data_IF_571377342047
#
_entry.id   IF_571377342047
#
_cell.length_a   1.000
_cell.length_b   1.000
_cell.length_c   1.000
_cell.angle_alpha   90.00
_cell.angle_beta   90.00
_cell.angle_gamma   90.00
#
_symmetry.space_group_name_H-M   'P 1'
#
loop_
_entity.id
_entity.type
_entity.pdbx_description
1 polymer ?
#
# COMPACT_ATOMS: atom_id res chain seq x y z
N UNK A 1 1.96 20.12 -32.26
CA UNK A 1 1.09 20.26 -30.52
C UNK A 1 -0.18 20.79 -30.42
N UNK A 2 -0.77 19.75 -30.38
CA UNK A 2 -2.55 20.24 -30.66
C UNK A 2 -2.47 21.27 -29.05
N UNK A 3 -3.74 21.93 -29.57
CA UNK A 3 -3.98 23.03 -28.78
C UNK A 3 -4.71 22.29 -27.86
N UNK A 4 -4.76 21.33 -27.72
CA UNK A 4 -6.27 20.72 -26.38
C UNK A 4 -4.99 20.08 -25.36
N UNK A 5 -3.72 20.20 -25.87
CA UNK A 5 -2.80 19.25 -24.89
C UNK A 5 -1.69 20.95 -23.64
N UNK A 6 -1.44 21.90 -24.65
CA UNK A 6 -1.82 22.51 -23.61
C UNK A 6 -2.62 23.43 -22.51
N UNK A 7 -3.94 23.44 -22.97
CA UNK A 7 -5.26 23.64 -21.24
C UNK A 7 -5.54 22.80 -20.64
N UNK A 8 -4.83 21.11 -20.91
CA UNK A 8 -4.91 20.61 -19.87
C UNK A 8 -3.08 20.76 -18.84
N UNK A 9 -2.35 21.03 -19.70
CA UNK A 9 -1.09 21.38 -18.85
C UNK A 9 -1.34 22.56 -17.93
N UNK A 10 -2.41 23.72 -18.36
CA UNK A 10 -2.26 24.84 -18.12
C UNK A 10 -3.37 24.53 -16.40
N UNK A 11 -3.97 23.69 -16.73
CA UNK A 11 -4.99 23.09 -15.53
C UNK A 11 -3.86 22.87 -14.24
N UNK A 12 -3.06 21.72 -14.49
CA UNK A 12 -2.40 20.66 -13.62
C UNK A 12 -1.39 22.96 -13.23
N UNK A 13 -0.75 23.33 -13.53
CA UNK A 13 0.26 24.67 -13.26
C UNK A 13 -0.30 25.50 -12.36
N UNK A 14 -1.51 25.91 -12.28
CA UNK A 14 -2.49 27.28 -11.45
C UNK A 14 -1.50 27.36 -10.12
N UNK A 15 -0.18 27.98 -10.43
CA UNK A 15 0.16 28.67 -9.20
C UNK A 15 1.38 29.94 -9.41
N UNK A 16 0.94 31.24 -9.73
CA UNK A 16 1.32 32.68 -9.62
C UNK A 16 1.41 33.13 -10.88
N UNK A 17 0.94 34.33 -11.17
CA UNK A 17 1.48 35.11 -12.05
C UNK A 17 2.83 35.87 -11.73
N UNK A 18 3.75 35.99 -12.96
CA UNK A 18 4.91 37.06 -12.90
C UNK A 18 6.18 36.06 -13.57
N UNK A 19 5.97 36.63 -14.79
CA UNK A 19 6.83 37.23 -16.25
C UNK A 19 6.95 37.44 -17.57
N UNK A 20 7.39 38.54 -18.06
CA UNK A 20 7.11 38.57 -19.15
C UNK A 20 8.50 37.89 -20.62
N UNK A 21 7.42 37.21 -21.67
CA UNK A 21 8.10 36.52 -22.79
C UNK A 21 9.93 38.12 -23.07
N UNK A 22 10.86 37.65 -23.40
CA UNK A 22 10.93 38.02 -24.51
C UNK A 22 11.14 37.26 -26.07
N UNK A 23 11.05 37.65 -26.83
CA UNK A 23 11.51 36.93 -28.01
C UNK A 23 12.71 37.37 -28.79
N UNK A 24 13.16 36.66 -29.48
CA UNK A 24 14.21 36.83 -30.55
C UNK A 24 14.09 35.82 -31.47
N UNK A 25 14.44 36.51 -32.75
CA UNK A 25 14.40 35.93 -34.02
C UNK A 25 15.70 35.72 -34.51
N UNK A 26 15.77 34.75 -35.36
CA UNK A 26 17.18 34.98 -36.02
C UNK A 26 16.96 33.94 -37.44
N UNK A 27 16.51 34.49 -38.38
CA UNK A 27 15.92 33.88 -39.93
C UNK A 27 17.93 33.21 -40.40
N UNK A 28 17.64 31.89 -40.87
CA UNK A 28 18.66 30.98 -41.59
C UNK A 28 18.08 31.06 -42.88
N UNK A 29 18.64 31.21 -44.56
CA UNK A 29 17.88 30.63 -45.26
C UNK A 29 19.06 29.52 -45.42
N UNK A 30 18.21 28.43 -46.06
CA UNK A 30 19.41 27.14 -46.44
C UNK A 30 18.54 26.77 -47.53
N UNK A 31 19.52 26.69 -49.09
CA UNK A 31 19.36 26.52 -50.17
C UNK A 31 18.64 24.98 -50.55
N UNK A 32 17.78 24.37 -51.53
CA UNK A 32 16.83 23.51 -52.09
C UNK A 32 17.37 23.25 -52.98
N UNK A 33 17.90 22.04 -52.83
CA UNK A 33 18.23 20.65 -53.99
C UNK A 33 19.14 19.69 -54.05
N UNK A 34 18.44 18.59 -52.75
CA UNK A 34 19.86 17.47 -52.95
C UNK A 34 19.30 16.63 -51.90
N UNK A 35 17.98 17.10 -51.23
CA UNK A 35 17.89 16.37 -49.68
C UNK A 35 16.68 15.62 -49.38
N UNK A 36 16.09 15.73 -50.75
CA UNK A 36 14.50 15.28 -50.63
C UNK A 36 14.51 13.25 -51.29
N UNK A 37 15.81 13.35 -51.86
CA UNK A 37 15.78 11.70 -52.31
C UNK A 37 16.50 10.54 -51.15
N UNK A 38 17.11 11.12 -50.46
CA UNK A 38 17.72 10.65 -49.24
C UNK A 38 16.94 10.31 -47.93
N UNK A 39 16.26 11.63 -47.71
CA UNK A 39 15.50 11.27 -46.79
C UNK A 39 13.77 10.32 -46.94
N UNK A 40 13.40 10.54 -48.00
CA UNK A 40 12.17 9.86 -48.29
C UNK A 40 13.44 7.95 -48.51
N UNK A 41 14.37 7.70 -48.66
CA UNK A 41 14.81 6.34 -48.47
C UNK A 41 15.02 6.11 -47.01
N UNK A 42 15.70 6.88 -46.71
CA UNK A 42 15.49 6.46 -44.77
C UNK A 42 13.62 6.79 -43.61
N UNK A 43 13.37 7.40 -45.04
CA UNK A 43 11.60 7.34 -43.97
C UNK A 43 10.78 5.84 -44.24
N UNK A 44 11.15 5.37 -46.27
CA UNK A 44 10.81 4.11 -46.21
C UNK A 44 11.73 2.60 -45.05
N UNK A 45 12.85 2.63 -45.13
CA UNK A 45 13.50 1.98 -44.30
C UNK A 45 13.43 2.16 -43.05
N UNK A 46 12.94 2.96 -42.17
CA UNK A 46 12.46 3.16 -40.56
C UNK A 46 10.85 2.36 -40.36
N UNK A 47 10.08 2.40 -41.90
CA UNK A 47 8.76 1.85 -41.90
C UNK A 47 8.62 0.61 -41.83
N UNK A 48 9.78 -0.18 -42.88
CA UNK A 48 9.86 -1.38 -42.50
C UNK A 48 10.37 -2.30 -41.67
N UNK A 49 11.66 -1.35 -40.60
CA UNK A 49 12.19 -1.75 -39.10
C UNK A 49 11.18 -1.99 -38.38
N UNK A 50 10.18 -0.67 -38.58
CA UNK A 50 9.00 -0.52 -37.16
C UNK A 50 7.62 -1.81 -37.82
N UNK A 51 7.63 -2.12 -39.04
CA UNK A 51 6.38 -3.19 -39.10
C UNK A 51 6.23 -4.51 -38.65
N UNK A 52 8.31 -5.04 -38.57
CA UNK A 52 8.34 -5.77 -38.78
C UNK A 52 9.00 -6.61 -36.73
N UNK A 53 9.10 -5.50 -36.41
CA UNK A 53 9.15 -5.25 -34.55
C UNK A 53 7.68 -5.36 -33.96
N UNK A 54 7.07 -5.03 -34.18
CA UNK A 54 5.45 -4.78 -33.96
C UNK A 54 4.86 -6.30 -34.08
N UNK A 55 4.97 -7.38 -34.91
CA UNK A 55 4.45 -8.27 -34.93
C UNK A 55 5.28 -9.47 -33.74
N UNK A 56 6.62 -9.25 -33.22
CA UNK A 56 7.08 -10.14 -32.68
C UNK A 56 6.73 -9.43 -31.07
N UNK A 57 6.71 -8.03 -30.28
CA UNK A 57 6.19 -7.53 -29.12
C UNK A 57 4.64 -7.89 -28.96
N UNK A 58 3.72 -8.60 -30.01
CA UNK A 58 2.33 -8.33 -29.64
C UNK A 58 2.29 -10.08 -29.13
N UNK A 59 2.94 -10.87 -29.12
CA UNK A 59 3.09 -12.52 -28.57
C UNK A 59 3.52 -12.29 -27.26
N UNK A 60 3.23 -11.39 -26.67
CA UNK A 60 3.50 -11.16 -25.00
C UNK A 60 2.58 -11.76 -24.33
N UNK A 61 2.60 -13.20 -23.65
CA UNK A 61 2.32 -13.97 -23.07
C UNK A 61 0.59 -13.18 -22.64
N UNK A 62 -0.20 -13.45 -22.76
CA UNK A 62 -1.75 -13.79 -22.30
C UNK A 62 -1.83 -14.09 -21.39
N UNK A 63 -1.53 -13.34 -19.99
CA UNK A 63 -1.95 -13.38 -18.10
C UNK A 63 -3.33 -13.70 -18.27
N UNK A 64 -3.55 -14.70 -18.36
CA UNK A 64 -5.26 -15.20 -17.97
C UNK A 64 -5.78 -14.02 -17.16
N UNK A 65 -6.82 -13.30 -17.58
CA UNK A 65 -7.51 -11.88 -16.59
C UNK A 65 -8.16 -13.34 -15.74
N UNK A 66 -7.37 -12.97 -14.36
CA UNK A 66 -7.87 -13.39 -12.96
C UNK A 66 -8.91 -12.71 -13.27
N UNK A 67 -10.17 -13.18 -13.30
CA UNK A 67 -11.50 -12.81 -12.89
C UNK A 67 -11.43 -11.94 -11.80
N UNK A 68 -11.08 -10.77 -11.46
CA UNK A 68 -11.67 -10.39 -10.57
C UNK A 68 -13.05 -9.60 -10.93
N UNK A 69 -13.90 -10.62 -10.58
CA UNK A 69 -15.04 -10.81 -11.12
C UNK A 69 -16.13 -11.55 -9.78
N UNK A 70 -15.25 -11.82 -8.85
CA UNK A 70 -15.84 -13.45 -8.05
C UNK A 70 -15.73 -12.30 -6.38
N UNK A 71 -14.94 -11.37 -5.80
CA UNK A 71 -15.36 -10.89 -4.80
C UNK A 71 -17.28 -10.25 -4.90
N UNK A 72 -17.63 -11.13 -5.35
CA UNK A 72 -19.08 -10.79 -4.29
C UNK A 72 -19.43 -10.54 -3.06
N UNK A 73 -18.93 -9.34 -2.63
CA UNK A 73 -19.00 -8.94 -1.44
C UNK A 73 -20.82 -9.25 -1.40
N UNK A 74 -21.52 -10.11 -0.94
CA UNK A 74 -22.98 -10.20 -0.76
C UNK A 74 -23.43 -9.16 -0.21
N UNK A 75 -24.49 -8.63 -0.85
CA UNK A 75 -25.02 -7.39 -0.34
C UNK A 75 -25.98 -7.24 0.11
N UNK A 76 -25.58 -8.57 1.05
CA UNK A 76 -26.94 -8.86 2.20
C UNK A 76 -26.20 -9.40 3.84
N UNK A 77 -24.64 -8.80 3.75
CA UNK A 77 -24.31 -8.28 4.77
C UNK A 77 -24.27 -7.34 5.39
N UNK A 78 -25.79 -7.70 6.40
CA UNK A 78 -25.75 -6.48 7.67
C UNK A 78 -24.50 -5.92 8.35
N UNK A 79 -23.68 -5.08 7.80
CA UNK A 79 -22.13 -4.53 8.12
C UNK A 79 -22.19 -4.53 9.82
N UNK A 80 -22.04 -5.55 10.52
CA UNK A 80 -21.91 -4.90 11.84
C UNK A 80 -20.84 -3.97 12.40
N UNK A 81 -21.95 -2.93 12.99
CA UNK A 81 -21.24 -1.29 12.96
C UNK A 81 -20.91 -1.92 15.14
N UNK A 82 -19.60 -1.13 15.09
CA UNK A 82 -19.24 -1.27 16.49
C UNK A 82 -18.73 0.58 16.97
N UNK A 83 -20.14 1.12 16.41
CA UNK A 83 -19.72 2.24 16.92
C UNK A 83 -19.36 2.99 18.49
N UNK A 84 -18.15 4.02 18.45
CA UNK A 84 -17.51 4.67 19.90
C UNK A 84 -18.93 6.00 20.42
N UNK A 85 -19.33 5.68 21.32
CA UNK A 85 -19.91 6.48 22.16
C UNK A 85 -18.75 7.36 22.93
N UNK A 86 -18.38 8.47 22.82
CA UNK A 86 -17.58 9.47 23.25
C UNK A 86 -18.43 10.37 23.31
N UNK A 87 -18.52 10.94 24.63
CA UNK A 87 -18.67 12.11 24.95
C UNK A 87 -18.01 13.67 24.75
N UNK A 88 -18.65 14.05 23.97
CA UNK A 88 -17.34 15.60 23.56
C UNK A 88 -17.21 16.74 25.05
N UNK A 89 -16.23 16.41 25.34
CA UNK A 89 -15.59 17.58 26.17
C UNK A 89 -15.13 17.77 27.68
N UNK A 90 -15.27 16.50 28.27
CA UNK A 90 -14.36 15.84 29.39
C UNK A 90 -12.71 15.67 28.67
N UNK A 91 -11.85 16.14 29.85
CA UNK A 91 -10.68 15.75 29.86
C UNK A 91 -10.44 14.45 30.36
N UNK A 92 -11.13 13.99 30.91
CA UNK A 92 -11.14 12.49 31.24
C UNK A 92 -10.94 11.44 30.72
N UNK A 93 -10.10 10.03 31.21
CA UNK A 93 -10.09 8.91 30.21
C UNK A 93 -12.00 8.26 30.51
N UNK A 94 -12.34 8.02 29.18
CA UNK A 94 -13.63 7.68 28.78
C UNK A 94 -13.34 6.08 28.80
N UNK A 95 -13.82 5.50 29.66
CA UNK A 95 -14.13 3.92 28.76
C UNK A 95 -15.26 3.29 28.14
N UNK A 96 -14.81 2.85 26.66
CA UNK A 96 -15.66 2.33 25.89
C UNK A 96 -17.01 1.04 26.73
N UNK A 97 -18.18 1.48 26.39
CA UNK A 97 -19.50 0.34 26.88
C UNK A 97 -19.03 -0.62 26.89
N UNK A 98 -18.82 -2.05 27.49
CA UNK A 98 -18.77 -3.41 27.79
C UNK A 98 -19.85 -4.10 27.00
N UNK A 99 -20.72 -3.71 26.48
CA UNK A 99 -22.39 -4.10 25.57
C UNK A 99 -21.78 -4.55 24.39
N UNK A 100 -20.58 -4.93 23.95
CA UNK A 100 -20.56 -5.59 22.79
C UNK A 100 -20.30 -7.20 22.88
N UNK A 101 -20.95 -7.90 21.47
CA UNK A 101 -21.17 -9.44 21.37
C UNK A 101 -19.66 -9.72 22.23
N UNK A 102 -20.41 -11.10 22.87
CA UNK A 102 -19.07 -11.89 23.74
C UNK A 102 -18.98 -13.17 22.64
N UNK A 103 -19.85 -13.44 21.57
CA UNK A 103 -19.88 -14.68 21.10
C UNK A 103 -20.02 -14.36 19.41
N UNK A 104 -19.32 -14.72 18.72
CA UNK A 104 -18.84 -14.85 17.48
C UNK A 104 -19.76 -15.96 17.14
N UNK A 105 -21.17 -15.17 16.11
CA UNK A 105 -22.39 -15.92 15.63
C UNK A 105 -21.99 -15.85 13.62
N UNK A 106 -21.11 -16.46 13.11
CA UNK A 106 -21.08 -16.40 11.58
C UNK A 106 -22.11 -16.48 10.95
N UNK A 107 -22.39 -15.60 10.46
CA UNK A 107 -23.84 -15.58 9.32
C UNK A 107 -23.69 -16.11 8.01
N UNK A 108 -22.46 -16.77 7.45
CA UNK A 108 -22.44 -17.63 6.37
C UNK A 108 -21.68 -19.11 6.71
N UNK A 109 -22.18 -19.95 6.17
CA UNK A 109 -21.48 -21.16 5.95
C UNK A 109 -21.32 -21.63 4.67
N UNK A 110 -20.15 -20.61 4.42
CA UNK A 110 -19.72 -21.03 2.97
C UNK A 110 -18.14 -21.74 2.77
N UNK A 111 -18.05 -22.33 2.35
CA UNK A 111 -16.79 -22.89 2.21
C UNK A 111 -15.74 -22.45 1.94
N UNK A 112 -14.56 -22.50 3.17
CA UNK A 112 -13.75 -21.32 3.36
C UNK A 112 -12.54 -21.61 2.29
N UNK A 113 -12.21 -21.74 1.47
CA UNK A 113 -11.56 -21.47 0.75
C UNK A 113 -10.71 -19.89 0.75
N UNK A 114 -9.47 -19.99 2.08
CA UNK A 114 -8.92 -18.66 2.14
C UNK A 114 -8.04 -18.43 0.59
N UNK A 115 -8.45 -17.06 0.43
CA UNK A 115 -8.13 -16.60 -0.48
C UNK A 115 -6.48 -16.33 -0.82
N UNK A 116 -6.05 -17.01 -2.41
CA UNK A 116 -4.51 -17.09 -2.45
C UNK A 116 -3.67 -15.75 -2.12
N UNK A 117 -3.88 -14.96 -1.81
CA UNK A 117 -3.00 -13.53 -1.29
C UNK A 117 -2.65 -14.14 0.41
N UNK A 118 -3.56 -14.96 1.23
CA UNK A 118 -3.29 -15.12 1.99
C UNK A 118 -2.07 -16.27 2.79
N UNK A 119 -1.81 -17.02 1.59
CA UNK A 119 -0.33 -17.62 1.54
C UNK A 119 0.44 -16.92 1.76
N UNK A 120 0.72 -15.58 1.95
CA UNK A 120 1.95 -14.82 2.69
C UNK A 120 2.45 -14.96 4.03
N UNK A 121 0.81 -15.43 4.56
CA UNK A 121 1.09 -15.43 5.95
C UNK A 121 2.02 -16.69 6.41
N UNK A 122 1.52 -17.63 5.57
CA UNK A 122 2.25 -19.32 5.81
C UNK A 122 4.14 -18.80 5.25
N UNK A 123 4.04 -18.24 4.42
CA UNK A 123 5.65 -17.62 3.89
C UNK A 123 6.03 -16.73 5.08
N UNK A 124 5.59 -15.57 5.96
CA UNK A 124 6.10 -14.85 6.52
C UNK A 124 6.08 -15.51 7.96
N UNK A 125 5.40 -16.59 8.33
CA UNK A 125 5.54 -17.57 9.70
C UNK A 125 6.49 -19.02 9.39
N UNK A 126 6.91 -18.74 8.23
CA UNK A 126 7.79 -20.13 7.48
C UNK A 126 9.12 -20.19 8.84
N UNK A 127 9.51 -19.59 9.20
CA UNK A 127 10.93 -19.55 9.70
C UNK A 127 10.92 -19.97 11.55
N UNK A 128 9.45 -19.94 11.88
CA UNK A 128 8.85 -20.43 13.04
C UNK A 128 8.41 -21.86 13.39
N UNK A 129 7.99 -22.64 11.36
CA UNK A 129 6.79 -23.27 11.53
C UNK A 129 7.30 -24.61 13.11
N UNK A 130 8.59 -24.96 12.48
CA UNK A 130 9.34 -26.42 13.19
C UNK A 130 9.13 -26.31 14.33
N UNK A 131 10.38 -24.76 14.63
CA UNK A 131 11.04 -24.99 16.30
C UNK A 131 9.87 -24.23 17.10
N UNK A 132 8.97 -23.17 16.68
CA UNK A 132 8.30 -22.30 17.25
C UNK A 132 8.76 -21.13 17.72
N UNK A 133 8.25 -19.95 18.51
CA UNK A 133 8.87 -19.17 19.31
C UNK A 133 9.16 -19.27 20.71
N UNK A 134 10.26 -18.78 20.78
CA UNK A 134 10.78 -19.21 22.59
C UNK A 134 10.11 -17.93 23.12
N UNK A 135 10.19 -17.67 24.41
CA UNK A 135 10.35 -16.27 24.93
C UNK A 135 11.63 -15.29 24.98
N UNK A 136 12.80 -15.92 24.18
CA UNK A 136 13.96 -15.67 24.20
C UNK A 136 14.40 -14.89 22.95
N UNK A 137 13.76 -15.54 22.05
CA UNK A 137 13.20 -15.14 20.53
C UNK A 137 12.67 -13.70 20.72
N UNK A 138 11.17 -13.47 21.10
CA UNK A 138 10.38 -12.73 21.43
C UNK A 138 10.40 -11.24 22.15
N UNK A 139 11.54 -11.45 23.55
CA UNK A 139 12.25 -10.90 23.77
C UNK A 139 13.61 -10.04 23.13
N UNK A 140 14.06 -10.90 22.10
CA UNK A 140 15.30 -10.29 21.18
C UNK A 140 14.27 -9.32 20.41
N UNK A 141 13.58 -9.17 19.81
CA UNK A 141 12.65 -8.36 19.21
C UNK A 141 12.32 -6.64 19.53
N UNK A 142 12.18 -6.88 21.69
CA UNK A 142 12.26 -5.33 21.94
C UNK A 142 13.58 -5.05 21.82
N UNK A 143 14.84 -4.53 21.15
CA UNK A 143 15.92 -4.24 20.81
C UNK A 143 15.23 -2.93 19.69
N UNK A 144 14.16 -3.22 18.98
CA UNK A 144 13.87 -2.58 17.52
C UNK A 144 12.18 -2.08 17.83
N UNK A 145 11.54 -2.81 18.65
CA UNK A 145 10.11 -2.76 18.54
C UNK A 145 9.88 -1.36 19.08
N UNK A 146 9.32 -0.44 18.73
CA UNK A 146 7.71 0.42 19.42
C UNK A 146 6.91 0.05 20.51
N UNK A 147 6.33 -1.30 20.47
CA UNK A 147 5.58 -1.44 21.41
C UNK A 147 5.08 -2.66 21.32
N UNK A 148 4.91 -3.88 22.26
CA UNK A 148 4.14 -4.88 22.53
C UNK A 148 2.89 -5.23 22.82
N UNK A 149 1.99 -6.07 22.08
CA UNK A 149 0.80 -6.40 22.00
C UNK A 149 1.09 -7.64 23.35
N UNK A 150 0.06 -7.50 24.22
CA UNK A 150 -0.27 -8.61 24.78
C UNK A 150 -1.77 -8.96 24.97
N UNK A 151 -2.60 -10.00 24.37
CA UNK A 151 -4.13 -10.74 24.40
C UNK A 151 -3.85 -11.66 25.41
N UNK A 152 -5.03 -11.57 26.43
CA UNK A 152 -5.00 -12.97 27.26
C UNK A 152 -6.43 -13.06 27.77
N UNK A 153 -7.45 -13.70 27.40
CA UNK A 153 -8.84 -13.55 28.03
C UNK A 153 -9.37 -12.77 27.27
N UNK A 154 -8.92 -12.64 26.03
CA UNK A 154 -9.80 -11.22 24.83
C UNK A 154 -9.40 -9.62 25.57
N UNK A 155 -8.64 -9.91 25.60
CA UNK A 155 -8.54 -8.52 26.72
C UNK A 155 -6.97 -8.21 26.06
N UNK A 156 -6.90 -6.76 25.51
CA UNK A 156 -5.34 -6.58 24.87
C UNK A 156 -4.73 -5.44 25.86
N UNK A 157 -3.62 -6.18 26.15
CA UNK A 157 -2.58 -4.80 26.99
C UNK A 157 -1.62 -4.12 25.92
N UNK A 158 -0.68 -3.26 26.44
CA UNK A 158 0.53 -2.56 25.49
C UNK A 158 0.96 -2.24 26.40
N UNK A 159 2.35 -2.53 26.22
CA UNK A 159 3.65 -2.08 26.69
C UNK A 159 4.18 -1.20 25.50
N UNK A 160 4.73 0.62 25.90
CA UNK A 160 5.17 0.75 24.85
C UNK A 160 6.44 1.19 25.31
N UNK A 161 7.31 0.42 23.90
CA UNK A 161 9.33 0.97 23.81
C UNK A 161 9.48 1.56 23.66
N UNK A 162 8.96 2.62 22.18
CA UNK A 162 9.51 3.71 21.96
C UNK A 162 8.41 4.61 21.36
N UNK A 163 9.07 5.72 21.38
CA UNK A 163 7.55 6.52 20.40
C UNK A 163 7.80 6.07 18.88
N UNK A 164 6.50 5.56 18.73
CA UNK A 164 6.04 5.32 17.12
C UNK A 164 6.34 6.73 16.16
N UNK A 165 6.61 6.35 15.24
CA UNK A 165 6.26 7.86 14.09
C UNK A 165 4.78 8.22 14.22
N UNK A 166 4.53 9.56 14.48
CA UNK A 166 3.54 10.00 14.23
C UNK A 166 1.94 9.13 15.27
N UNK A 167 1.10 8.59 14.69
CA UNK A 167 -0.42 7.89 15.44
C UNK A 167 -0.21 7.05 14.55
N UNK A 168 1.07 6.62 14.10
CA UNK A 168 1.08 5.00 13.53
C UNK A 168 0.86 3.90 14.37
N UNK A 169 1.15 3.47 16.05
CA UNK A 169 0.83 2.71 16.77
C UNK A 169 -0.59 2.85 17.24
N UNK A 170 -1.10 3.92 17.33
CA UNK A 170 -2.57 4.42 17.61
C UNK A 170 -3.74 3.40 16.60
N UNK A 171 -3.13 3.54 15.27
CA UNK A 171 -4.19 2.90 14.53
C UNK A 171 -3.96 1.72 14.05
N UNK A 172 -2.41 0.85 14.58
CA UNK A 172 -2.33 -0.05 14.83
C UNK A 172 -3.18 -1.07 15.73
N UNK A 173 -3.30 -0.33 16.79
CA UNK A 173 -3.81 -0.77 18.28
C UNK A 173 -5.33 -0.56 17.72
N UNK A 174 -5.62 0.59 17.22
CA UNK A 174 -7.26 0.32 16.44
C UNK A 174 -7.67 -0.56 15.51
N UNK A 175 -6.71 -1.64 14.33
CA UNK A 175 -6.93 -2.52 13.81
C UNK A 175 -7.24 -3.54 15.04
N UNK A 176 -6.57 -4.12 15.99
CA UNK A 176 -6.01 -5.11 16.52
C UNK A 176 -7.52 -5.22 17.53
N UNK A 177 -8.21 -4.12 17.79
CA UNK A 177 -9.36 -3.76 18.87
C UNK A 177 -10.22 -3.76 17.93
N UNK A 178 -10.51 -3.87 16.72
CA UNK A 178 -11.60 -4.07 15.66
C UNK A 178 -11.63 -5.41 15.53
N UNK A 179 -10.40 -6.57 15.81
CA UNK A 179 -10.41 -7.96 14.96
C UNK A 179 -11.53 -8.14 16.73
N UNK A 180 -10.94 -8.24 17.90
CA UNK A 180 -11.10 -8.42 19.38
C UNK A 180 -12.58 -8.44 19.05
N UNK A 181 -13.40 -7.46 18.93
CA UNK A 181 -14.82 -7.22 18.53
C UNK A 181 -15.11 -7.63 17.55
N UNK A 182 -14.71 -7.92 16.29
CA UNK A 182 -15.89 -8.19 15.30
C UNK A 182 -15.60 -10.40 15.39
N UNK A 183 -14.66 -10.84 16.13
CA UNK A 183 -14.23 -12.15 16.40
C UNK A 183 -14.06 -12.06 17.74
N UNK A 184 -15.25 -12.20 18.61
CA UNK A 184 -14.74 -12.37 20.36
C UNK A 184 -14.79 -13.94 20.47
N UNK A 185 -13.58 -13.79 21.00
CA UNK A 185 -12.90 -15.66 21.51
C UNK A 185 -13.07 -16.27 20.58
N UNK A 186 -12.25 -15.61 19.57
CA UNK A 186 -11.44 -16.63 18.20
C UNK A 186 -9.87 -16.01 18.33
N UNK A 187 -9.83 -14.88 18.79
CA UNK A 187 -8.25 -14.70 19.02
C UNK A 187 -7.60 -15.27 19.98
N UNK A 188 -6.76 -16.27 20.39
CA UNK A 188 -5.82 -16.80 21.55
C UNK A 188 -5.23 -16.13 22.10
N UNK A 189 -4.44 -16.50 23.33
CA UNK A 189 -3.86 -15.77 24.03
C UNK A 189 -2.91 -15.54 23.30
N UNK A 190 -1.80 -14.42 23.19
CA UNK A 190 -0.60 -14.17 22.80
C UNK A 190 0.03 -12.77 22.64
N UNK A 191 1.56 -12.92 22.53
CA UNK A 191 2.34 -11.86 22.57
C UNK A 191 3.03 -11.27 21.16
N UNK A 192 2.99 -10.05 20.81
CA UNK A 192 3.30 -9.89 19.26
C UNK A 192 3.92 -8.53 20.01
N UNK A 193 5.28 -8.53 18.90
CA UNK A 193 6.05 -6.93 19.27
C UNK A 193 5.94 -6.73 17.49
N UNK A 194 5.61 -5.12 18.08
CA UNK A 194 5.54 -4.22 16.49
C UNK A 194 6.88 -2.73 16.72
N UNK A 195 7.23 -3.09 15.39
CA UNK A 195 8.19 -1.91 15.11
C UNK A 195 7.54 -1.19 13.64
N UNK A 196 6.90 0.66 14.23
CA UNK A 196 6.57 1.39 13.01
C UNK A 196 7.55 1.89 11.90
N UNK A 197 8.38 1.49 12.43
CA UNK A 197 9.64 2.33 11.17
C UNK A 197 9.37 2.18 9.64
N UNK A 198 9.82 2.79 8.74
CA UNK A 198 9.55 2.21 7.17
C UNK A 198 10.52 1.09 6.44
N UNK A 199 11.62 0.67 6.93
CA UNK A 199 12.12 -0.30 6.88
C UNK A 199 12.36 -1.38 7.63
N UNK A 200 12.78 -2.61 6.62
CA UNK A 200 12.77 -4.09 7.51
C UNK A 200 14.24 -4.30 8.41
N UNK A 201 13.95 -4.79 9.38
CA UNK A 201 15.30 -4.85 10.39
C UNK A 201 15.92 -6.26 10.58
N UNK A 202 15.09 -6.92 10.32
CA UNK A 202 15.83 -8.68 10.43
C UNK A 202 15.81 -9.20 9.35
N UNK A 203 17.23 -8.87 8.87
CA UNK A 203 18.08 -9.73 8.09
C UNK A 203 18.48 -11.00 7.95
N UNK A 204 17.49 -11.74 7.20
CA UNK A 204 17.91 -12.99 6.87
C UNK A 204 19.17 -13.64 6.75
N UNK A 205 20.01 -12.81 6.62
CA UNK A 205 21.31 -12.93 6.73
C UNK A 205 22.36 -13.33 8.37
N UNK A 206 21.71 -12.65 9.00
CA UNK A 206 22.20 -13.18 10.74
C UNK A 206 21.20 -14.37 11.04
N UNK A 207 20.58 -14.77 10.68
CA UNK A 207 20.00 -15.99 10.80
C UNK A 207 19.83 -17.26 10.23
N UNK A 208 21.10 -17.26 9.88
CA UNK A 208 21.83 -18.89 9.21
C UNK A 208 22.24 -19.77 9.94
N UNK A 209 21.67 -21.32 9.26
CA UNK A 209 22.38 -22.52 10.21
C UNK A 209 21.17 -23.36 11.01
N UNK A 210 21.53 -24.30 12.17
CA UNK A 210 20.57 -24.98 12.67
C UNK A 210 20.03 -24.00 14.10
N UNK A 211 20.53 -23.28 14.55
CA UNK A 211 20.77 -22.38 15.39
C UNK A 211 20.70 -21.02 15.21
N UNK A 212 19.58 -20.68 14.46
CA UNK A 212 19.29 -19.29 14.10
C UNK A 212 18.19 -19.37 14.71
N UNK A 213 17.87 -18.21 15.61
CA UNK A 213 16.70 -18.10 16.00
C UNK A 213 16.32 -16.44 16.45
N UNK A 214 16.00 -16.08 14.88
CA UNK A 214 15.07 -15.24 14.21
C UNK A 214 14.38 -14.15 14.88
N UNK A 215 14.47 -12.95 16.18
CA UNK A 215 12.80 -12.58 16.56
C UNK A 215 11.96 -12.56 15.80
N UNK A 216 10.74 -12.71 16.27
CA UNK A 216 9.75 -12.72 15.47
C UNK A 216 9.24 -10.94 15.96
N UNK A 217 9.30 -9.98 15.13
CA UNK A 217 8.89 -9.11 14.91
C UNK A 217 7.91 -8.93 13.74
N UNK A 218 6.47 -7.89 13.81
CA UNK A 218 5.34 -7.30 13.33
C UNK A 218 5.79 -5.94 12.34
N UNK A 219 5.88 -5.78 11.21
CA UNK A 219 6.27 -4.76 10.75
C UNK A 219 5.02 -4.60 9.34
N UNK A 220 5.16 -3.24 8.71
CA UNK A 220 4.33 -2.69 7.55
C UNK A 220 4.66 -3.80 5.98
N UNK A 221 6.35 -3.39 6.23
CA UNK A 221 6.87 -4.00 5.33
C UNK A 221 8.13 -4.91 5.27
N UNK A 222 8.38 -5.66 4.20
CA UNK A 222 9.39 -6.41 3.76
C UNK A 222 9.91 -7.22 2.84
N UNK A 223 11.09 -7.61 2.52
CA UNK A 223 11.40 -7.96 1.12
C UNK A 223 12.01 -9.54 1.65
N UNK A 224 12.50 -9.69 0.48
CA UNK A 224 13.12 -10.98 0.17
C UNK A 224 14.60 -11.31 1.22
N UNK A 225 14.95 -10.64 1.71
CA UNK A 225 16.11 -10.06 2.92
C UNK A 225 15.83 -9.84 3.84
N UNK A 226 14.76 -10.18 4.16
CA UNK A 226 14.18 -9.87 5.44
C UNK A 226 13.27 -10.89 6.16
N UNK A 227 13.02 -11.04 7.58
CA UNK A 227 12.37 -12.18 8.43
C UNK A 227 10.99 -10.93 8.95
N UNK A 228 11.23 -10.10 8.86
CA UNK A 228 9.94 -9.16 9.41
C UNK A 228 8.23 -9.67 8.77
N UNK A 229 7.63 -9.70 9.64
CA UNK A 229 6.49 -10.45 9.51
C UNK A 229 5.14 -9.17 9.35
N UNK A 230 4.85 -9.31 8.12
CA UNK A 230 3.91 -8.18 7.73
C UNK A 230 2.77 -8.17 7.96
N UNK A 231 2.08 -7.04 8.54
CA UNK A 231 1.26 -6.65 9.38
C UNK A 231 0.31 -5.24 8.36
N UNK A 232 -0.90 -5.94 7.53
CA UNK A 232 -1.69 -4.58 7.22
C UNK A 232 -1.39 -3.08 7.96
N UNK A 233 -0.86 -2.10 7.18
CA UNK A 233 -0.32 -1.11 8.11
C UNK A 233 -1.40 -0.09 8.55
N UNK A 234 -1.21 0.77 9.23
CA UNK A 234 -2.01 2.25 9.86
C UNK A 234 -2.82 2.42 8.84
N UNK A 235 -2.26 2.85 7.56
CA UNK A 235 -2.92 4.16 6.57
C UNK A 235 -4.61 3.26 5.99
N UNK A 236 -4.84 1.85 6.44
CA UNK A 236 -5.91 1.18 6.16
C UNK A 236 -6.97 1.90 7.37
N UNK A 237 -6.54 2.14 8.47
CA UNK A 237 -7.60 3.31 9.44
C UNK A 237 -8.00 4.93 9.16
N UNK A 238 -6.44 5.06 8.39
CA UNK A 238 -6.33 6.64 7.37
C UNK A 238 -4.49 6.77 8.57
N UNK A 239 -4.01 8.43 8.19
CA UNK A 239 -2.94 8.97 8.41
C UNK A 239 -3.38 10.35 8.64
N UNK A 240 -3.70 10.76 9.90
CA UNK A 240 -4.05 11.99 9.86
C UNK A 240 -3.46 13.22 9.57
N UNK A 241 -2.26 12.65 10.08
CA UNK A 241 -0.95 13.89 9.90
C UNK A 241 -0.96 14.56 8.52
N UNK A 242 -0.73 13.21 7.85
CA UNK A 242 -0.57 13.10 5.90
C UNK A 242 -2.04 13.53 5.03
N UNK A 243 -3.15 13.86 6.03
CA UNK A 243 -4.50 13.83 5.56
C UNK A 243 -4.98 12.97 4.32
N UNK A 244 -4.58 10.96 4.86
CA UNK A 244 -5.00 10.03 3.93
C UNK A 244 -5.95 9.69 4.92
N UNK A 245 -7.30 9.59 4.32
CA UNK A 245 -8.68 9.23 4.73
C UNK A 245 -8.70 7.63 4.41
N UNK A 246 -9.80 7.05 5.72
CA UNK A 246 -9.72 5.32 5.86
C UNK A 246 -9.72 4.90 4.45
N UNK A 247 -9.30 3.65 4.27
CA UNK A 247 -9.50 2.87 3.15
C UNK A 247 -10.42 2.65 2.46
N UNK A 248 -12.07 2.54 3.26
CA UNK A 248 -12.93 2.21 2.86
C UNK A 248 -13.88 3.42 2.35
N UNK A 249 -13.19 4.43 2.53
CA UNK A 249 -13.76 6.23 1.92
C UNK A 249 -12.64 6.31 0.72
N UNK A 250 -11.39 6.27 0.71
CA UNK A 250 -11.03 5.90 -0.43
C UNK A 250 -11.13 5.54 -1.89
N UNK A 251 -11.18 4.59 -1.33
CA UNK A 251 -11.84 3.24 -2.47
C UNK A 251 -13.34 3.87 -2.94
N UNK A 252 -13.76 4.52 -1.90
CA UNK A 252 -15.03 4.66 -2.68
C UNK A 252 -15.04 6.02 -3.80
N UNK A 253 -14.26 7.21 -3.10
CA UNK A 253 -13.58 7.98 -3.91
C UNK A 253 -12.53 7.78 -5.29
N UNK A 254 -12.23 6.74 -4.97
CA UNK A 254 -11.38 5.96 -6.33
C UNK A 254 -12.24 6.04 -7.29
N UNK A 255 -13.19 4.34 -6.82
CA UNK A 255 -14.43 4.54 -7.72
C UNK A 255 -15.38 4.89 -8.49
N UNK A 256 -15.26 6.50 -7.96
CA UNK A 256 -16.51 7.46 -8.44
C UNK A 256 -15.67 8.13 -9.29
N UNK A 257 -13.91 8.70 -9.25
CA UNK A 257 -12.88 8.99 -10.16
C UNK A 257 -12.89 8.44 -11.03
N UNK A 258 -13.07 7.13 -11.41
CA UNK A 258 -12.50 6.44 -12.24
C UNK A 258 -14.04 6.34 -13.39
N UNK A 259 -14.56 6.66 -13.22
CA UNK A 259 -16.11 6.50 -14.07
C UNK A 259 -16.15 8.02 -15.02
N UNK A 260 -15.50 9.09 -14.01
CA UNK A 260 -15.38 10.46 -15.27
C UNK A 260 -14.52 10.23 -16.22
N UNK A 261 -13.27 9.54 -16.61
CA UNK A 261 -12.59 9.65 -17.73
C UNK A 261 -12.93 7.78 -17.81
N UNK A 262 -13.30 7.66 -19.37
CA UNK A 262 -13.11 6.43 -20.23
C UNK A 262 -11.50 6.12 -20.26
N UNK A 263 -10.95 4.76 -20.47
CA UNK A 263 -9.39 4.76 -20.93
C UNK A 263 -8.77 4.93 -21.87
N UNK A 264 -9.77 5.00 -22.80
CA UNK A 264 -9.36 5.57 -24.16
C UNK A 264 -8.99 7.02 -24.17
N UNK A 265 -10.17 8.26 -23.20
CA UNK A 265 -10.23 9.36 -23.36
C UNK A 265 -8.96 9.78 -22.24
N UNK A 266 -8.38 8.63 -21.47
CA UNK A 266 -7.34 9.40 -20.75
C UNK A 266 -6.01 9.84 -21.51
N UNK A 267 -5.17 11.16 -21.05
CA UNK A 267 -4.44 11.37 -20.90
C UNK A 267 -2.92 10.70 -21.36
N UNK A 268 -2.25 10.28 -22.48
CA UNK A 268 -0.98 9.45 -22.46
C UNK A 268 0.18 9.81 -21.88
N UNK A 269 -0.28 10.13 -20.72
CA UNK A 269 1.21 10.18 -20.08
C UNK A 269 1.41 9.71 -18.99
N UNK A 270 2.76 9.29 -18.52
CA UNK A 270 3.00 8.93 -17.48
C UNK A 270 2.49 9.99 -16.16
N UNK A 271 2.29 9.77 -14.90
CA UNK A 271 1.88 10.86 -13.89
C UNK A 271 2.49 10.16 -12.62
N UNK A 272 3.23 11.03 -12.19
CA UNK A 272 3.97 10.75 -10.81
C UNK A 272 3.80 12.11 -9.91
N UNK A 273 3.41 12.07 -8.30
CA UNK A 273 3.19 13.02 -8.07
C UNK A 273 4.00 12.56 -6.46
N UNK A 274 5.04 12.87 -5.96
CA UNK A 274 5.75 12.44 -4.56
C UNK A 274 6.49 13.60 -4.36
N UNK A 275 7.07 13.34 -3.14
CA UNK A 275 8.10 13.82 -2.48
C UNK A 275 9.28 13.79 -2.87
N UNK A 276 10.33 13.70 -3.12
CA UNK A 276 11.70 13.16 -3.68
C UNK A 276 12.53 13.39 -2.87
N UNK A 277 12.19 13.79 -1.66
CA UNK A 277 13.45 14.03 -0.78
C UNK A 277 13.39 12.73 0.46
N UNK A 278 12.20 11.36 0.02
CA UNK A 278 11.76 10.47 1.15
C UNK A 278 13.37 9.17 0.69
N UNK A 279 13.62 9.21 -0.95
CA UNK A 279 14.69 8.39 -0.62
C UNK A 279 15.19 8.72 -1.75
N UNK A 280 16.93 8.30 -2.42
CA UNK A 280 17.61 9.04 -3.14
C UNK A 280 17.13 8.65 -4.43
N UNK A 281 16.81 7.42 -4.45
CA UNK A 281 15.85 7.08 -5.69
C UNK A 281 15.13 7.85 -6.67
N UNK A 282 14.06 8.70 -5.65
CA UNK A 282 13.54 9.56 -6.13
C UNK A 282 14.11 10.95 -6.50
N UNK A 283 14.85 11.14 -6.67
CA UNK A 283 15.47 12.32 -6.80
C UNK A 283 15.75 12.75 -8.44
N UNK A 284 16.21 11.56 -8.81
CA UNK A 284 16.05 11.69 -10.86
C UNK A 284 15.52 11.23 -11.68
N UNK A 285 14.07 11.81 -10.54
CA UNK A 285 12.90 11.70 -12.35
C UNK A 285 12.26 13.22 -13.11
#
# INVERSE_FOLDING_TARGET
>A
MNKDNETYLKLFWGGSKRHKRCLFTNKAKVTIATTTVVALFCLVATFCDFATWNTYIIAGNSIPNQNLSSIQISKNHKEQEFPLRCTNGEKETQTCPRDYPTKHNPTNQNSHTCPSFFRWIHEDLKPWKEKGITREMLEGAKRTANFKVVIVDGKMYVEKYRKSIQTRDVFTLWGILQLLRMFPGKLPDLELMFDCEDRPVIHKGNFQGPNASPPPLFRYCSDQWSLDIVFPDWSFWGWAETNIKPWKNILKEIKEGNKETKWKDRVPYAYWKGNPNVAATRKTF
#
